data_IF_468350537947
#
_entry.id   IF_468350537947
#
_cell.length_a   1.000
_cell.length_b   1.000
_cell.length_c   1.000
_cell.angle_alpha   90.00
_cell.angle_beta   90.00
_cell.angle_gamma   90.00
#
_symmetry.space_group_name_H-M   'P 1'
#
loop_
_entity.id
_entity.type
_entity.pdbx_description
1 polymer ?
#
# COMPACT_ATOMS: atom_id res chain seq x y z
N UNK A 1 53.49 4.67 93.09
CA UNK A 1 51.80 4.12 92.78
C UNK A 1 51.03 5.14 92.13
N UNK A 2 50.22 5.04 91.09
CA UNK A 2 49.63 3.74 90.68
C UNK A 2 49.92 4.33 89.05
N UNK A 3 49.68 3.24 87.72
CA UNK A 3 49.59 3.24 86.69
C UNK A 3 47.70 2.81 85.91
N UNK A 4 47.96 3.95 84.69
CA UNK A 4 46.50 3.97 83.73
C UNK A 4 45.84 3.58 83.90
N UNK A 5 44.70 3.55 82.62
CA UNK A 5 44.18 3.89 81.77
C UNK A 5 43.58 5.21 81.12
N UNK A 6 43.97 5.74 79.82
CA UNK A 6 44.62 5.53 78.45
C UNK A 6 42.99 5.20 77.84
N UNK A 7 42.71 6.13 76.95
CA UNK A 7 42.11 6.23 76.00
C UNK A 7 40.77 5.35 75.55
N UNK A 8 39.72 5.60 75.77
CA UNK A 8 37.99 5.41 75.70
C UNK A 8 37.03 6.39 75.09
N UNK A 9 37.48 7.71 74.76
CA UNK A 9 36.21 8.32 74.35
C UNK A 9 36.23 8.97 72.91
N UNK A 10 37.68 9.15 72.06
CA UNK A 10 37.59 9.14 70.72
C UNK A 10 38.12 7.43 69.94
N UNK A 11 37.75 6.76 70.58
CA UNK A 11 38.41 4.81 69.64
C UNK A 11 37.04 4.66 70.06
N UNK A 12 35.93 4.80 70.12
CA UNK A 12 34.66 4.49 69.88
C UNK A 12 34.62 3.71 68.13
N UNK A 13 34.90 3.08 67.35
CA UNK A 13 34.68 2.46 66.46
C UNK A 13 34.01 3.06 65.66
N UNK A 14 34.41 3.58 64.48
CA UNK A 14 34.34 3.21 63.07
C UNK A 14 33.03 2.30 62.97
N UNK A 15 32.14 2.42 63.09
CA UNK A 15 30.98 1.39 62.42
C UNK A 15 30.90 2.02 60.93
N UNK A 16 31.42 1.63 59.68
CA UNK A 16 31.53 1.65 58.62
C UNK A 16 30.61 0.74 57.79
N UNK A 17 28.95 1.18 58.36
CA UNK A 17 28.14 0.09 58.26
C UNK A 17 27.10 1.03 57.15
N UNK A 18 27.45 2.34 56.57
CA UNK A 18 26.24 2.65 55.97
C UNK A 18 26.41 2.52 54.42
N UNK A 19 27.98 1.49 54.30
CA UNK A 19 27.68 1.82 52.37
C UNK A 19 27.10 0.71 52.09
N UNK A 20 26.77 -0.55 52.73
CA UNK A 20 25.79 -1.64 51.91
C UNK A 20 24.67 -1.22 51.65
N UNK A 21 24.02 -0.14 51.91
CA UNK A 21 22.28 -0.05 51.70
C UNK A 21 22.93 1.06 50.26
N UNK A 22 24.12 2.03 50.28
CA UNK A 22 24.29 2.68 49.06
C UNK A 22 24.30 1.83 47.97
N UNK A 23 25.60 1.15 48.03
CA UNK A 23 25.85 0.04 46.87
C UNK A 23 24.85 -0.67 46.31
N UNK A 24 24.09 -1.50 47.60
CA UNK A 24 23.06 -1.70 46.20
C UNK A 24 21.76 -1.33 45.68
N UNK A 25 21.72 0.47 46.14
CA UNK A 25 20.69 0.94 46.02
C UNK A 25 21.33 1.61 44.10
N UNK A 26 22.29 1.42 44.19
CA UNK A 26 23.40 2.15 43.03
C UNK A 26 23.66 0.89 42.09
N UNK A 27 23.54 -0.40 42.69
CA UNK A 27 23.32 -1.67 41.70
C UNK A 27 22.15 -1.79 40.99
N UNK A 28 20.99 -1.57 41.88
CA UNK A 28 19.62 -2.05 41.67
C UNK A 28 19.30 -0.95 40.79
N UNK A 29 19.77 0.50 40.88
CA UNK A 29 19.67 1.62 39.62
C UNK A 29 20.51 1.29 38.88
N UNK A 30 21.39 0.78 38.46
CA UNK A 30 22.15 0.18 37.13
C UNK A 30 21.46 -0.86 36.45
N UNK A 31 21.24 -1.88 37.28
CA UNK A 31 20.16 -2.92 36.88
C UNK A 31 18.69 -2.53 36.08
N UNK A 32 18.47 -2.00 36.85
CA UNK A 32 17.02 -0.82 36.37
C UNK A 32 17.44 -0.10 34.91
N UNK A 33 18.70 0.49 35.22
CA UNK A 33 19.07 1.15 34.18
C UNK A 33 19.38 0.92 32.67
N UNK A 34 19.90 -0.61 32.97
CA UNK A 34 20.09 -1.62 31.77
C UNK A 34 19.26 -1.87 31.55
N UNK A 35 18.22 -2.56 32.07
CA UNK A 35 16.42 -3.08 31.93
C UNK A 35 15.85 -2.43 30.81
N UNK A 36 15.98 -0.85 31.37
CA UNK A 36 15.04 0.34 30.54
C UNK A 36 15.66 0.57 29.34
N UNK A 37 17.22 0.57 28.86
CA UNK A 37 17.82 0.64 27.84
C UNK A 37 17.43 -0.44 27.11
N UNK A 38 17.53 -1.53 27.69
CA UNK A 38 16.85 -2.77 26.45
C UNK A 38 15.37 -2.55 25.82
N UNK A 39 14.35 -2.44 27.24
CA UNK A 39 13.06 -2.30 27.03
C UNK A 39 12.83 -1.42 25.58
N UNK A 40 13.67 0.41 25.66
CA UNK A 40 13.51 1.38 25.00
C UNK A 40 13.85 0.63 23.70
N UNK A 41 15.02 0.17 23.66
CA UNK A 41 15.62 -0.74 22.66
C UNK A 41 15.06 -1.49 21.70
N UNK A 42 14.30 -2.34 22.51
CA UNK A 42 13.10 -3.06 22.07
C UNK A 42 11.93 -2.41 21.06
N UNK A 43 11.31 -1.42 22.17
CA UNK A 43 10.14 -0.73 21.58
C UNK A 43 10.38 0.11 20.54
N UNK A 44 12.21 0.63 20.09
CA UNK A 44 12.68 1.32 18.85
C UNK A 44 12.55 0.29 17.99
N UNK A 45 12.75 -0.69 18.06
CA UNK A 45 12.86 -2.00 16.92
C UNK A 45 11.66 -2.09 16.52
N UNK A 46 10.28 -2.31 17.52
CA UNK A 46 8.61 -2.64 17.27
C UNK A 46 8.58 -1.50 16.36
N UNK A 47 8.46 -0.48 16.72
CA UNK A 47 8.22 1.01 16.04
C UNK A 47 8.99 1.19 15.48
N UNK A 48 10.07 0.59 14.49
CA UNK A 48 11.18 0.82 13.05
C UNK A 48 10.39 0.03 12.48
N UNK A 49 9.93 -1.09 12.60
CA UNK A 49 9.12 -2.15 11.92
C UNK A 49 8.11 -1.94 11.50
N UNK A 50 6.82 -1.39 12.40
CA UNK A 50 5.77 -1.33 12.34
C UNK A 50 5.30 -0.06 11.26
N UNK A 51 6.65 1.49 11.67
CA UNK A 51 6.66 2.14 10.47
C UNK A 51 6.54 1.80 9.30
N UNK A 52 7.76 0.98 9.11
CA UNK A 52 7.76 0.23 7.15
C UNK A 52 6.89 -0.39 7.12
N UNK A 53 6.42 -1.32 7.34
CA UNK A 53 5.05 -2.28 7.00
C UNK A 53 4.03 -1.19 7.04
N UNK A 54 3.87 0.11 7.99
CA UNK A 54 3.12 0.98 7.54
C UNK A 54 2.93 1.73 6.06
N UNK A 55 4.80 2.01 5.56
CA UNK A 55 4.63 2.45 4.61
C UNK A 55 4.39 1.44 3.11
N UNK A 56 5.00 0.28 3.38
CA UNK A 56 4.78 -0.30 2.52
C UNK A 56 3.39 -0.81 2.22
N UNK A 57 2.25 -1.27 3.25
CA UNK A 57 0.99 -1.02 2.78
C UNK A 57 0.41 -0.12 1.85
N UNK A 58 0.60 1.35 2.37
CA UNK A 58 0.41 2.48 1.89
C UNK A 58 0.85 2.24 0.47
N UNK A 59 1.84 1.99 0.17
CA UNK A 59 2.68 1.74 -1.24
C UNK A 59 1.80 0.41 -1.84
N UNK A 60 1.31 0.00 -1.74
CA UNK A 60 0.84 -1.68 -2.08
C UNK A 60 -0.73 -1.10 -2.26
N UNK A 61 -1.37 -0.15 -1.21
CA UNK A 61 -2.43 -0.03 -1.72
C UNK A 61 -3.14 1.27 -2.22
N UNK A 62 -1.90 2.22 -2.63
CA UNK A 62 -2.23 2.90 -3.53
C UNK A 62 -1.86 2.09 -4.86
N UNK A 63 -0.68 1.24 -5.51
CA UNK A 63 -0.90 0.49 -6.17
C UNK A 63 -2.19 -0.10 -7.12
N UNK A 64 -2.83 -0.85 -6.29
CA UNK A 64 -3.83 -1.50 -6.50
C UNK A 64 -4.82 -0.55 -6.87
N UNK A 65 -5.41 0.29 -6.41
CA UNK A 65 -6.18 1.42 -6.35
C UNK A 65 -5.68 1.95 -8.09
N UNK A 66 -4.79 2.38 -8.82
CA UNK A 66 -4.32 2.60 -9.71
C UNK A 66 -4.45 1.44 -10.89
N UNK A 67 -3.93 0.18 -10.47
CA UNK A 67 -4.48 -0.80 -11.82
C UNK A 67 -5.84 -1.12 -11.42
N UNK A 68 -6.87 -1.10 -10.35
CA UNK A 68 -7.78 -1.09 -10.76
C UNK A 68 -8.66 -0.18 -11.41
N UNK A 69 -8.26 1.38 -11.40
CA UNK A 69 -8.76 2.06 -11.97
C UNK A 69 -8.51 2.17 -13.81
N UNK A 70 -7.15 1.54 -13.54
CA UNK A 70 -6.92 1.27 -15.02
C UNK A 70 -7.46 -0.12 -15.73
N UNK A 71 -7.81 -0.74 -15.15
CA UNK A 71 -8.68 -1.96 -15.63
C UNK A 71 -9.85 -1.49 -15.70
N UNK A 72 -10.97 -0.92 -14.82
CA UNK A 72 -11.75 -0.11 -15.12
C UNK A 72 -12.08 0.77 -16.34
N UNK A 73 -11.14 1.96 -16.46
CA UNK A 73 -10.76 2.24 -18.28
C UNK A 73 -10.41 1.51 -18.99
N UNK A 74 -9.63 0.34 -19.02
CA UNK A 74 -9.97 -1.00 -19.87
C UNK A 74 -11.20 -1.62 -20.14
N UNK A 75 -11.59 -1.94 -19.10
CA UNK A 75 -12.63 -2.63 -19.33
C UNK A 75 -14.02 -1.54 -19.98
N UNK A 76 -14.28 -0.09 -19.85
CA UNK A 76 -15.19 0.56 -20.38
C UNK A 76 -14.67 0.45 -21.93
N UNK A 77 -13.54 0.46 -22.42
CA UNK A 77 -13.09 0.99 -23.99
C UNK A 77 -11.98 0.28 -24.48
N UNK A 78 -11.56 -1.38 -24.95
CA UNK A 78 -10.39 -2.24 -24.76
C UNK A 78 -9.60 -1.82 -25.94
N UNK A 79 -8.73 -0.68 -25.15
CA UNK A 79 -7.61 -0.28 -26.80
C UNK A 79 -6.63 -0.96 -27.02
N UNK A 80 -6.18 -1.88 -28.23
CA UNK A 80 -5.16 -2.52 -27.81
C UNK A 80 -3.38 -1.52 -28.23
N UNK A 81 -2.55 -2.33 -27.91
CA UNK A 81 -1.41 -1.41 -27.78
C UNK A 81 -1.10 -1.22 -26.25
N UNK A 82 0.31 -0.40 -26.07
CA UNK A 82 0.81 -0.17 -24.50
C UNK A 82 0.61 1.26 -24.71
N UNK A 83 -0.22 1.38 -23.24
CA UNK A 83 0.11 2.77 -22.45
C UNK A 83 1.04 2.79 -21.45
N UNK A 84 1.37 4.33 -20.75
CA UNK A 84 1.84 4.34 -19.55
C UNK A 84 1.56 5.86 -19.02
N UNK A 85 1.08 5.80 -18.08
CA UNK A 85 0.51 7.16 -17.00
C UNK A 85 1.35 7.24 -15.92
N UNK A 86 1.37 8.37 -15.35
CA UNK A 86 2.30 8.64 -14.20
C UNK A 86 1.69 9.09 -13.37
N UNK A 87 1.72 8.80 -11.61
CA UNK A 87 0.79 9.48 -11.24
C UNK A 87 2.23 10.19 -9.55
N UNK A 88 1.26 10.67 -9.01
CA UNK A 88 1.89 11.17 -7.79
C UNK A 88 1.70 10.15 -6.67
N UNK A 89 2.60 10.13 -5.08
CA UNK A 89 2.18 9.43 -4.32
C UNK A 89 0.89 9.70 -3.56
N UNK A 90 -0.32 10.17 -4.11
CA UNK A 90 -1.37 10.76 -3.30
C UNK A 90 -2.56 10.16 -4.87
N UNK A 91 -2.14 9.65 -6.00
CA UNK A 91 -2.47 8.73 -7.18
C UNK A 91 -3.01 10.62 -8.02
N UNK A 92 -2.96 11.55 -7.61
CA UNK A 92 -2.51 12.71 -8.37
C UNK A 92 -1.95 12.18 -10.56
N UNK A 93 -2.69 12.55 -11.22
CA UNK A 93 -1.97 12.68 -12.78
C UNK A 93 -0.92 13.48 -12.48
N UNK A 94 0.41 12.92 -12.89
CA UNK A 94 1.53 14.02 -13.32
C UNK A 94 1.34 13.96 -14.74
N UNK A 95 1.22 14.96 -15.08
CA UNK A 95 1.10 15.71 -16.86
C UNK A 95 2.54 15.31 -17.15
N UNK A 96 2.33 14.77 -18.76
CA UNK A 96 3.83 14.73 -19.16
C UNK A 96 5.01 15.95 -19.41
N UNK A 97 3.99 17.27 -19.54
CA UNK A 97 4.75 18.44 -19.90
C UNK A 97 5.71 18.95 -19.18
N UNK A 98 6.41 17.80 -18.42
CA UNK A 98 7.82 18.09 -17.52
C UNK A 98 8.59 16.57 -17.40
N UNK A 99 9.31 16.12 -17.83
CA UNK A 99 10.10 15.42 -18.00
C UNK A 99 10.91 15.11 -16.82
N UNK A 100 10.41 14.93 -15.59
CA UNK A 100 10.94 15.23 -13.80
C UNK A 100 9.79 14.49 -13.43
N UNK A 101 8.29 14.40 -13.78
CA UNK A 101 7.31 13.78 -13.02
C UNK A 101 7.49 12.50 -12.50
N UNK A 102 7.98 11.34 -13.33
CA UNK A 102 8.30 9.80 -13.51
C UNK A 102 9.69 9.19 -12.97
N UNK A 103 10.51 10.45 -12.61
CA UNK A 103 11.43 10.05 -11.74
C UNK A 103 11.48 10.59 -10.49
N UNK A 104 10.26 11.31 -9.76
CA UNK A 104 10.55 11.21 -8.25
C UNK A 104 10.14 10.19 -7.75
N UNK A 105 10.85 9.66 -6.67
CA UNK A 105 10.79 8.12 -6.27
C UNK A 105 9.82 8.39 -5.66
N UNK A 106 8.81 8.62 -5.07
CA UNK A 106 7.58 7.85 -4.92
C UNK A 106 6.53 8.17 -5.75
N UNK A 107 6.52 8.07 -7.08
CA UNK A 107 5.99 8.27 -8.58
C UNK A 107 5.53 6.96 -8.75
N UNK A 108 4.08 6.53 -8.83
CA UNK A 108 3.52 5.74 -9.57
C UNK A 108 3.53 5.78 -10.97
N UNK A 109 4.28 4.41 -11.90
CA UNK A 109 3.71 4.52 -13.29
C UNK A 109 2.99 3.61 -13.55
N UNK A 110 1.89 3.59 -14.04
CA UNK A 110 1.06 2.62 -14.50
C UNK A 110 1.24 2.11 -16.08
N UNK A 111 1.61 1.23 -16.33
CA UNK A 111 1.84 1.05 -17.80
C UNK A 111 0.72 -0.45 -17.77
N UNK A 112 0.25 -0.42 -19.11
CA UNK A 112 -1.00 -1.30 -20.09
C UNK A 112 -0.39 -1.65 -20.92
N UNK A 113 -0.22 -2.98 -20.96
CA UNK A 113 0.20 -3.97 -22.29
C UNK A 113 -1.43 -4.66 -22.49
N UNK A 114 -2.03 -4.31 -23.71
CA UNK A 114 -3.41 -5.12 -24.42
C UNK A 114 -2.89 -5.50 -25.50
N UNK A 115 -3.35 -6.97 -25.61
CA UNK A 115 -3.38 -8.11 -26.55
C UNK A 115 -4.46 -8.54 -27.03
N UNK A 116 -5.18 -7.87 -28.68
CA UNK A 116 -6.69 -8.26 -28.93
C UNK A 116 -5.87 -9.98 -29.66
N UNK A 117 -7.23 -10.76 -29.37
CA UNK A 117 -7.25 -11.80 -30.16
C UNK A 117 -8.80 -12.42 -30.82
N UNK A 118 -8.24 -12.25 -32.13
CA UNK A 118 -9.92 -12.42 -32.54
C UNK A 118 -10.48 -14.03 -32.52
N UNK A 119 -11.73 -14.15 -33.13
CA UNK A 119 -12.94 -14.91 -32.60
C UNK A 119 -13.79 -15.01 -33.77
N UNK A 120 -14.29 -16.41 -33.40
CA UNK A 120 -15.36 -16.54 -34.66
C UNK A 120 -16.49 -15.14 -34.30
N UNK A 121 -17.07 -14.26 -33.62
CA UNK A 121 -17.90 -13.48 -33.07
C UNK A 121 -17.66 -12.64 -32.27
N UNK A 122 -16.49 -12.34 -32.48
CA UNK A 122 -15.59 -10.65 -31.95
C UNK A 122 -14.10 -11.28 -31.55
N UNK A 123 -13.48 -10.08 -30.88
CA UNK A 123 -12.29 -10.38 -29.94
C UNK A 123 -12.37 -10.12 -28.46
N UNK A 124 -11.46 -11.14 -28.28
CA UNK A 124 -11.11 -10.67 -26.44
C UNK A 124 -9.92 -10.39 -26.74
N UNK A 125 -9.93 -8.92 -26.17
CA UNK A 125 -8.70 -7.98 -25.55
C UNK A 125 -8.22 -8.91 -24.17
N UNK A 126 -7.43 -8.97 -24.19
CA UNK A 126 -6.44 -9.23 -22.52
C UNK A 126 -5.14 -8.38 -22.10
N UNK A 127 -5.30 -7.97 -21.07
CA UNK A 127 -4.42 -6.85 -20.83
C UNK A 127 -3.17 -6.88 -19.33
N UNK A 128 -2.52 -6.99 -19.40
CA UNK A 128 -1.67 -7.03 -18.28
C UNK A 128 -1.17 -5.12 -17.93
N UNK A 129 -1.68 -4.95 -17.09
CA UNK A 129 -1.64 -3.95 -15.76
C UNK A 129 -0.55 -4.28 -14.76
N UNK A 130 0.73 -3.52 -15.21
CA UNK A 130 1.65 -3.21 -14.03
C UNK A 130 1.84 -2.19 -13.38
N UNK A 131 1.85 -2.15 -12.54
CA UNK A 131 1.99 -0.19 -11.33
C UNK A 131 3.48 -0.53 -10.42
N UNK A 132 4.17 0.41 -11.27
CA UNK A 132 5.86 0.21 -10.74
C UNK A 132 5.93 1.13 -10.09
N UNK A 133 7.01 1.57 -9.05
CA UNK A 133 7.64 2.84 -8.13
C UNK A 133 8.88 2.91 -7.50
N UNK A 134 9.70 3.57 -8.28
CA UNK A 134 11.02 3.89 -7.85
C UNK A 134 11.50 2.75 -8.91
N UNK A 135 11.03 2.56 -10.26
CA UNK A 135 11.17 1.48 -10.96
C UNK A 135 11.11 0.35 -10.90
N UNK A 136 10.37 0.02 -9.74
CA UNK A 136 9.94 -1.40 -9.28
C UNK A 136 8.62 -1.83 -9.30
N UNK A 137 8.38 -2.60 -9.79
CA UNK A 137 6.46 -3.24 -9.99
C UNK A 137 6.38 -3.42 -8.77
N UNK A 138 5.40 -2.79 -8.22
CA UNK A 138 4.81 -2.76 -6.44
C UNK A 138 3.38 -4.06 -6.87
N UNK A 139 2.48 -3.88 -8.37
CA UNK A 139 1.36 -4.47 -8.02
C UNK A 139 1.58 -5.15 -9.45
N UNK A 140 1.11 -5.74 -10.03
CA UNK A 140 0.45 -6.52 -11.51
C UNK A 140 -1.05 -7.47 -11.46
N UNK A 141 -2.01 -6.71 -12.41
CA UNK A 141 -3.04 -7.35 -12.53
C UNK A 141 -3.33 -7.53 -13.91
N UNK A 142 -3.65 -9.00 -14.22
CA UNK A 142 -4.53 -9.54 -15.44
C UNK A 142 -5.76 -8.95 -15.22
N UNK A 143 -6.22 -8.93 -16.85
CA UNK A 143 -7.93 -8.82 -16.90
C UNK A 143 -8.39 -8.84 -18.41
N UNK A 144 -9.07 -9.37 -19.12
CA UNK A 144 -9.11 -9.47 -20.50
C UNK A 144 -11.05 -8.96 -20.12
N UNK A 145 -11.73 -8.29 -21.59
CA UNK A 145 -12.55 -8.27 -21.80
C UNK A 145 -13.10 -8.48 -23.60
N UNK A 146 -14.26 -9.44 -23.78
CA UNK A 146 -14.88 -10.07 -25.03
C UNK A 146 -15.47 -8.53 -25.37
N UNK A 147 -15.40 -8.71 -26.80
CA UNK A 147 -16.38 -7.28 -27.39
C UNK A 147 -16.97 -8.29 -28.67
N UNK A 148 -18.13 -8.27 -28.33
CA UNK A 148 -18.54 -9.27 -30.16
C UNK A 148 -18.48 -8.10 -31.61
N UNK A 149 -18.77 -8.82 -32.23
CA UNK A 149 -18.83 -8.16 -33.81
C UNK A 149 -20.00 -7.41 -33.84
N UNK A 150 -21.21 -7.83 -33.44
CA UNK A 150 -22.41 -7.77 -33.57
C UNK A 150 -23.38 -8.08 -34.22
N UNK A 151 -23.51 -9.36 -34.15
CA UNK A 151 -24.48 -10.36 -34.59
C UNK A 151 -25.53 -9.99 -33.46
N UNK A 152 -26.15 -8.47 -33.37
CA UNK A 152 -27.24 -8.82 -32.40
C UNK A 152 -28.51 -9.34 -33.07
N UNK A 153 -28.97 -10.35 -32.56
CA UNK A 153 -30.05 -11.38 -32.53
C UNK A 153 -31.29 -10.55 -32.98
N UNK A 154 -31.76 -10.96 -34.30
CA UNK A 154 -32.71 -10.64 -35.17
C UNK A 154 -33.94 -10.32 -34.39
N UNK A 155 -34.34 -9.38 -34.62
CA UNK A 155 -35.56 -9.08 -33.26
C UNK A 155 -36.83 -9.65 -33.75
N UNK A 156 -37.02 -10.46 -33.09
CA UNK A 156 -37.79 -11.84 -33.49
C UNK A 156 -39.28 -11.34 -32.03
N UNK A 157 -40.23 -10.27 -32.55
CA UNK A 157 -40.70 -9.52 -31.23
C UNK A 157 -41.76 -8.42 -32.12
N UNK A 158 -42.26 -7.99 -33.07
CA UNK A 158 -43.06 -6.88 -32.85
C UNK A 158 -43.56 -6.85 -34.71
N UNK A 159 -44.81 -7.86 -35.19
CA UNK A 159 -45.39 -7.56 -36.56
C UNK A 159 -45.93 -6.29 -36.38
N UNK A 160 -46.07 -5.10 -37.19
CA UNK A 160 -46.99 -4.49 -37.03
C UNK A 160 -48.55 -4.98 -37.59
N UNK A 161 -49.28 -4.53 -36.77
CA UNK A 161 -50.68 -4.95 -37.08
C UNK A 161 -50.96 -4.48 -37.92
N UNK A 162 -51.70 -4.65 -39.29
CA UNK A 162 -51.89 -4.09 -40.23
C UNK A 162 -53.76 -4.28 -40.03
N UNK A 163 -54.05 -3.42 -39.02
CA UNK A 163 -55.57 -3.36 -39.14
C UNK A 163 -55.80 -2.66 -40.81
N UNK A 164 -56.66 -3.38 -41.52
CA UNK A 164 -57.20 -3.47 -42.98
C UNK A 164 -58.21 -2.20 -42.68
N UNK A 165 -57.86 -1.22 -43.91
CA UNK A 165 -58.82 -0.45 -44.35
C UNK A 165 -60.31 -1.42 -45.26
N UNK A 166 -61.41 -1.52 -44.31
CA UNK A 166 -63.03 -1.17 -45.18
C UNK A 166 -63.11 0.22 -45.79
N UNK A 167 -63.66 0.75 -47.17
CA UNK A 167 -64.25 -0.30 -48.14
C UNK A 167 -65.40 -0.17 -48.27
N UNK A 168 -66.16 0.85 -48.20
CA UNK A 168 -67.47 1.24 -48.10
C UNK A 168 -67.73 1.95 -49.35
N UNK A 169 -68.36 1.88 -50.08
CA UNK A 169 -68.53 2.23 -51.88
C UNK A 169 -70.06 3.22 -51.76
N UNK A 170 -70.41 3.96 -52.73
CA UNK A 170 -71.38 4.50 -53.08
C UNK A 170 -73.02 4.97 -52.75
N UNK A 171 -72.95 5.75 -52.55
CA UNK A 171 -73.92 6.74 -53.74
C UNK A 171 -74.03 8.29 -54.06
#
# INVERSE_FOLDING_TARGET
MARKPADSLLAARRGSDTTWHGTAFVVEALVLLVFLAFALAVFMQLFGAAHNRGVEERKLTQAVLLASNAAEEFAAAPLAGTSSEAFDGDGGTLGSETGTGADAEDAYVVSREVVPERTEDGTLYRANITVSCGGEAVYELETSRYVSDGTAGTDIGRAPDAAAAEGGDVA
#
